data_IF_710591542981
#
_entry.id   IF_710591542981
#
_cell.length_a   1.000
_cell.length_b   1.000
_cell.length_c   1.000
_cell.angle_alpha   90.00
_cell.angle_beta   90.00
_cell.angle_gamma   90.00
#
_symmetry.space_group_name_H-M   'P 1'
#
loop_
_entity.id
_entity.type
_entity.pdbx_description
1 polymer ?
#
# COMPACT_ATOMS: atom_id res chain seq x y z
N UNK A 1 -0.04 0.15 12.77
CA UNK A 1 0.31 0.67 11.59
C UNK A 1 -0.26 -0.05 10.32
N UNK A 2 0.09 -0.96 10.00
CA UNK A 2 -0.01 -2.09 9.08
C UNK A 2 -1.66 -2.04 8.58
N UNK A 3 -1.89 -2.77 10.16
CA UNK A 3 -3.09 -3.06 10.67
C UNK A 3 -4.21 -1.66 9.95
N UNK A 4 -4.30 -0.45 10.64
CA UNK A 4 -4.44 0.57 10.49
C UNK A 4 -4.86 0.97 9.03
N UNK A 5 -3.86 0.86 8.27
CA UNK A 5 -3.89 1.09 7.03
C UNK A 5 -5.03 0.06 6.56
N UNK A 6 -4.84 -0.89 6.64
CA UNK A 6 -5.85 -1.84 5.75
C UNK A 6 -7.01 -1.64 6.68
N UNK A 7 -7.12 -1.18 7.56
CA UNK A 7 -8.62 -1.34 8.05
C UNK A 7 -9.11 0.32 7.89
N UNK A 8 -8.26 1.45 7.05
CA UNK A 8 -8.73 2.82 6.47
C UNK A 8 -8.94 2.34 5.11
N UNK A 9 -8.32 1.35 4.50
CA UNK A 9 -8.72 0.93 2.85
C UNK A 9 -9.72 0.29 2.95
N UNK A 10 -10.12 -0.21 3.78
CA UNK A 10 -11.37 -1.38 3.67
C UNK A 10 -12.84 -0.33 4.31
N UNK A 11 -12.52 0.78 4.92
CA UNK A 11 -13.51 1.21 5.69
C UNK A 11 -13.49 2.46 4.74
N UNK A 12 -13.11 3.13 3.66
CA UNK A 12 -13.03 4.14 2.57
C UNK A 12 -12.70 3.78 0.88
N UNK A 13 -11.83 2.63 0.72
CA UNK A 13 -12.14 2.06 -0.45
C UNK A 13 -12.74 0.25 -0.81
N UNK A 14 -14.25 0.46 -1.12
CA UNK A 14 -14.70 -0.42 -0.82
C UNK A 14 -14.68 -1.59 -2.32
N UNK A 15 -14.14 -1.45 -3.34
CA UNK A 15 -13.72 -1.95 -4.31
C UNK A 15 -12.71 -2.71 -4.47
N UNK A 16 -11.70 -2.08 -3.19
CA UNK A 16 -10.69 -3.10 -3.17
C UNK A 16 -11.14 -3.91 -1.96
N UNK A 17 -10.74 -5.46 -2.30
CA UNK A 17 -11.24 -6.62 -1.11
C UNK A 17 -9.73 -7.09 -0.71
N UNK A 18 -9.77 -8.11 0.01
CA UNK A 18 -8.73 -8.77 0.63
C UNK A 18 -7.15 -7.86 0.58
N UNK A 19 -7.26 -6.71 1.02
CA UNK A 19 -6.16 -5.96 1.52
C UNK A 19 -4.99 -6.63 2.34
N UNK A 20 -3.90 -6.41 1.96
CA UNK A 20 -3.19 -6.85 2.51
C UNK A 20 -1.92 -6.18 3.00
N UNK A 21 -1.69 -5.46 3.79
CA UNK A 21 -0.34 -4.78 3.65
C UNK A 21 1.01 -4.81 4.22
N UNK A 22 2.23 -5.09 3.53
CA UNK A 22 3.28 -5.41 4.35
C UNK A 22 4.37 -4.35 4.56
N UNK A 23 5.63 -4.35 4.83
CA UNK A 23 6.52 -3.54 5.39
C UNK A 23 7.80 -3.99 4.05
N UNK A 24 8.15 -3.47 3.26
CA UNK A 24 8.91 -3.31 1.76
C UNK A 24 10.35 -3.98 3.13
N UNK A 25 10.90 -5.41 3.02
CA UNK A 25 12.16 -4.78 4.24
C UNK A 25 13.23 -4.58 3.10
N UNK A 26 12.98 -4.69 2.39
CA UNK A 26 14.55 -4.16 1.13
C UNK A 26 15.05 -3.18 1.01
N UNK A 27 13.99 -1.84 1.39
CA UNK A 27 14.22 -0.45 1.40
C UNK A 27 14.79 0.00 2.83
N UNK A 28 14.30 -1.20 3.93
CA UNK A 28 14.72 -0.75 5.30
C UNK A 28 16.59 -0.12 5.41
N UNK A 29 16.97 -0.92 4.16
CA UNK A 29 18.57 -0.80 4.08
C UNK A 29 19.28 0.24 3.74
N UNK A 30 18.80 1.10 2.89
CA UNK A 30 19.55 2.51 2.00
C UNK A 30 19.14 4.08 3.03
N UNK A 31 17.92 3.65 3.76
CA UNK A 31 17.37 4.88 4.61
C UNK A 31 16.19 4.73 5.31
N UNK A 32 17.07 5.06 6.38
CA UNK A 32 16.11 4.58 7.67
C UNK A 32 14.92 5.97 8.37
N UNK A 33 14.89 6.61 7.58
CA UNK A 33 14.32 7.59 7.73
C UNK A 33 13.03 7.37 6.39
N UNK A 34 12.91 6.28 6.00
CA UNK A 34 11.67 6.58 5.27
C UNK A 34 10.64 4.97 5.32
N UNK A 35 9.77 4.74 5.52
CA UNK A 35 8.79 3.49 5.54
C UNK A 35 8.18 3.09 4.29
N UNK A 36 8.62 2.10 4.01
CA UNK A 36 8.23 1.44 2.68
C UNK A 36 7.14 0.37 2.71
N UNK A 37 5.75 0.93 2.19
CA UNK A 37 4.69 0.02 2.08
C UNK A 37 4.31 -1.19 0.89
N UNK A 38 4.24 -2.18 1.11
CA UNK A 38 3.18 -2.58 -0.02
C UNK A 38 1.93 -3.13 0.21
N UNK A 39 1.29 -2.72 -0.53
CA UNK A 39 -0.08 -2.93 -0.03
C UNK A 39 -0.87 -3.63 -1.89
N UNK A 40 -1.34 -4.68 -1.10
CA UNK A 40 -1.82 -5.80 -2.19
C UNK A 40 -3.24 -5.76 -1.94
N UNK A 41 -4.08 -6.13 -2.83
CA UNK A 41 -5.50 -6.17 -3.03
C UNK A 41 -6.17 -7.10 -4.16
N UNK A 42 -7.41 -7.07 -4.38
CA UNK A 42 -8.44 -7.38 -5.63
C UNK A 42 -8.88 -6.21 -6.11
N UNK A 43 -9.29 -5.49 -7.11
CA UNK A 43 -10.02 -4.52 -7.11
C UNK A 43 -11.13 -5.40 -8.16
N UNK A 44 -12.54 -4.95 -7.44
CA UNK A 44 -13.35 -5.74 -8.10
C UNK A 44 -13.88 -4.36 -8.81
N UNK A 45 -14.36 -4.47 -10.25
CA UNK A 45 -14.08 -3.18 -11.15
C UNK A 45 -15.14 -4.18 -12.28
N UNK A 46 -15.92 -3.49 -12.60
CA UNK A 46 -17.22 -4.46 -13.86
C UNK A 46 -16.27 -4.01 -15.36
N UNK A 47 -16.07 -5.13 -15.72
CA UNK A 47 -16.61 -6.64 -15.99
C UNK A 47 -15.83 -7.95 -15.46
N UNK A 48 -14.44 -7.35 -14.64
CA UNK A 48 -13.86 -8.63 -13.83
C UNK A 48 -12.71 -7.97 -12.80
N UNK A 49 -12.51 -8.75 -11.68
CA UNK A 49 -11.85 -8.26 -10.62
C UNK A 49 -10.57 -8.27 -10.87
N UNK A 50 -9.32 -7.26 -10.47
CA UNK A 50 -7.79 -7.27 -11.09
C UNK A 50 -7.37 -7.33 -9.63
N UNK A 51 -5.94 -8.16 -9.52
CA UNK A 51 -4.75 -8.03 -8.88
C UNK A 51 -4.41 -6.61 -8.52
N UNK A 52 -4.37 -5.58 -7.96
CA UNK A 52 -3.42 -4.65 -7.62
C UNK A 52 -2.26 -4.39 -6.41
N UNK A 53 -1.54 -4.05 -7.25
CA UNK A 53 -0.38 -3.56 -5.82
C UNK A 53 0.43 -2.44 -6.10
N UNK A 54 0.58 -1.49 -5.06
CA UNK A 54 0.48 -0.29 -4.58
C UNK A 54 2.08 -0.43 -4.21
N UNK A 55 3.19 0.32 -4.38
CA UNK A 55 4.16 1.05 -3.26
C UNK A 55 3.99 2.19 -2.99
N UNK A 56 4.38 2.07 -1.77
CA UNK A 56 4.24 3.68 -0.61
C UNK A 56 5.17 3.90 -0.14
N UNK A 57 5.92 5.16 -0.02
CA UNK A 57 6.97 5.51 0.45
C UNK A 57 6.10 6.53 1.42
N UNK A 58 6.76 6.55 3.24
CA UNK A 58 6.46 7.63 4.23
C UNK A 58 8.35 8.38 4.37
N UNK A 59 8.09 9.32 4.05
CA UNK A 59 9.23 10.30 4.75
C UNK A 59 9.16 10.46 5.86
N UNK A 60 9.59 9.85 7.06
CA UNK A 60 8.97 10.45 8.54
C UNK A 60 9.16 11.77 8.87
N UNK A 61 10.14 12.57 8.35
CA UNK A 61 11.05 13.89 8.56
C UNK A 61 9.59 14.83 7.74
N UNK A 62 9.31 14.92 6.93
CA UNK A 62 8.56 16.03 5.81
C UNK A 62 7.26 15.45 6.53
N UNK A 63 7.06 14.22 6.35
CA UNK A 63 5.68 13.95 6.78
C UNK A 63 5.23 13.27 5.21
N UNK A 64 5.41 13.72 4.19
CA UNK A 64 5.21 13.24 2.64
C UNK A 64 4.94 11.98 2.37
N UNK A 65 3.77 11.56 2.24
CA UNK A 65 3.74 10.11 1.58
C UNK A 65 3.10 9.93 0.18
N UNK A 66 3.79 9.60 -0.39
CA UNK A 66 3.59 8.61 -1.93
C UNK A 66 3.39 7.59 -2.37
N UNK A 67 2.36 6.99 -2.97
CA UNK A 67 1.99 5.99 -3.71
C UNK A 67 1.97 6.27 -5.17
N UNK A 68 2.98 4.71 -5.41
CA UNK A 68 2.62 4.45 -7.11
C UNK A 68 1.99 3.41 -7.57
N UNK A 69 1.36 3.02 -8.28
CA UNK A 69 1.15 2.00 -8.77
C UNK A 69 2.39 1.16 -9.40
N UNK A 70 1.83 -0.37 -8.76
CA UNK A 70 3.16 -1.23 -9.39
C UNK A 70 2.77 -2.10 -10.36
N UNK A 71 2.35 -2.04 -11.42
CA UNK A 71 1.90 -2.71 -12.42
C UNK A 71 2.95 -3.44 -12.80
N UNK A 72 3.66 -5.01 -12.53
CA UNK A 72 4.17 -5.30 -12.55
C UNK A 72 3.86 -6.05 -14.54
#
# INVERSE_FOLDING_TARGET
MREQIELCINRFEKRIRQVHVAIDPMRKTKDFRTIAFIIEGVLHADPAPEPIRYSSHLKTVSKEFTVKDSIE
#
